data_IF_715825748205
#
_entry.id   IF_715825748205
#
_cell.length_a   1.000
_cell.length_b   1.000
_cell.length_c   1.000
_cell.angle_alpha   90.00
_cell.angle_beta   90.00
_cell.angle_gamma   90.00
#
_symmetry.space_group_name_H-M   'P 1'
#
loop_
_entity.id
_entity.type
_entity.pdbx_description
1 polymer ?
#
# COMPACT_ATOMS: atom_id res chain seq x y z
N UNK A 1 -11.66 21.29 -2.27
CA UNK A 1 -11.27 20.13 -2.16
C UNK A 1 -9.83 19.97 -1.25
N UNK A 2 -9.45 19.19 -0.24
CA UNK A 2 -8.25 18.87 0.41
C UNK A 2 -7.67 18.03 -0.35
N UNK A 3 -6.31 18.34 -0.37
CA UNK A 3 -5.34 17.80 -1.46
C UNK A 3 -5.43 16.18 -0.94
N UNK A 4 -5.13 15.48 -1.92
CA UNK A 4 -5.39 14.24 -1.97
C UNK A 4 -3.38 13.70 -0.77
N UNK A 5 -2.89 14.77 -1.21
CA UNK A 5 -1.43 14.27 -0.88
C UNK A 5 -0.88 14.52 0.31
N UNK A 6 -0.57 13.98 1.05
CA UNK A 6 0.23 15.08 2.61
C UNK A 6 1.69 15.64 1.71
N UNK A 7 2.08 17.07 2.45
CA UNK A 7 2.92 17.30 2.35
C UNK A 7 4.28 16.33 1.42
N UNK A 8 5.12 16.49 0.87
CA UNK A 8 6.23 15.39 0.52
C UNK A 8 7.23 15.96 1.49
N UNK A 9 8.22 14.93 1.78
CA UNK A 9 9.47 15.23 2.77
C UNK A 9 10.49 15.81 1.91
N UNK A 10 11.26 15.84 1.51
CA UNK A 10 12.56 16.17 1.26
C UNK A 10 13.77 16.18 1.71
N UNK A 11 14.98 15.53 0.90
CA UNK A 11 16.34 15.21 1.65
C UNK A 11 16.31 14.15 2.92
N UNK A 12 15.11 13.68 2.77
CA UNK A 12 15.43 12.67 4.00
C UNK A 12 16.27 11.43 3.48
N UNK A 13 17.03 10.87 4.73
CA UNK A 13 17.59 9.33 4.19
C UNK A 13 16.34 8.19 4.59
N UNK A 14 16.49 7.47 3.72
CA UNK A 14 15.62 5.85 3.82
C UNK A 14 16.35 5.08 4.82
N UNK A 15 15.92 4.39 5.68
CA UNK A 15 16.57 3.28 5.99
C UNK A 15 15.24 2.20 6.47
N UNK A 16 15.33 0.90 5.80
CA UNK A 16 14.69 -0.08 5.91
C UNK A 16 14.39 -0.73 7.26
N UNK A 17 13.24 -1.35 7.89
CA UNK A 17 12.88 -1.34 9.29
C UNK A 17 14.23 -2.34 9.90
N UNK A 18 15.31 -2.83 9.40
CA UNK A 18 16.23 -3.74 10.27
C UNK A 18 17.06 -3.38 9.98
N UNK A 19 17.33 -2.11 9.62
CA UNK A 19 18.81 -1.31 9.27
C UNK A 19 19.81 -1.97 8.98
N UNK A 20 19.66 -2.81 7.96
CA UNK A 20 20.21 -3.76 7.57
C UNK A 20 21.16 -3.45 6.33
N UNK A 21 20.13 -2.77 5.41
CA UNK A 21 20.68 -1.35 4.10
C UNK A 21 21.74 -0.38 4.33
N UNK A 22 22.57 -0.61 4.21
CA UNK A 22 23.14 0.82 3.54
C UNK A 22 22.49 2.11 3.98
N UNK A 23 23.14 2.99 4.12
CA UNK A 23 22.22 4.22 4.25
C UNK A 23 22.10 4.64 2.70
N UNK A 24 21.23 4.57 2.47
CA UNK A 24 20.80 5.37 1.08
C UNK A 24 20.94 6.84 1.26
N UNK A 25 21.21 7.49 0.20
CA UNK A 25 21.66 8.87 -0.19
C UNK A 25 20.31 9.76 0.07
N UNK A 26 20.41 10.95 0.76
CA UNK A 26 19.04 11.87 0.71
C UNK A 26 18.18 11.56 -0.14
N UNK A 27 16.61 11.34 -0.16
CA UNK A 27 15.71 10.81 -1.73
C UNK A 27 15.55 12.11 -1.54
N UNK A 28 14.97 12.75 -2.77
CA UNK A 28 14.73 14.13 -3.43
C UNK A 28 13.24 14.48 -2.82
N UNK A 29 12.43 13.38 -3.16
CA UNK A 29 11.23 13.68 -2.95
C UNK A 29 10.16 12.53 -2.06
N UNK A 30 9.28 12.06 -0.83
CA UNK A 30 8.65 11.13 -0.57
C UNK A 30 7.24 11.77 -0.26
N UNK A 31 6.27 11.12 -1.00
CA UNK A 31 5.12 11.81 -1.68
C UNK A 31 4.43 10.69 -0.38
N UNK A 32 3.78 11.07 0.42
CA UNK A 32 2.53 10.02 1.23
C UNK A 32 1.07 10.20 0.86
N UNK A 33 0.71 9.75 0.21
CA UNK A 33 -0.78 9.63 -0.76
C UNK A 33 -1.38 9.08 0.51
N UNK A 34 -2.91 9.62 0.92
CA UNK A 34 -3.73 9.18 1.76
C UNK A 34 -5.34 9.06 1.50
N UNK A 35 -5.99 8.19 2.26
CA UNK A 35 -7.40 7.80 1.76
C UNK A 35 -8.20 8.91 2.96
N UNK A 36 -9.23 9.81 2.40
CA UNK A 36 -9.58 10.66 3.14
C UNK A 36 -10.51 10.24 4.72
N UNK A 37 -10.72 8.96 4.58
CA UNK A 37 -11.36 8.20 5.56
C UNK A 37 -10.81 6.67 5.91
N UNK A 38 -10.49 6.25 6.94
CA UNK A 38 -10.02 5.10 7.45
C UNK A 38 -11.11 4.21 8.40
N UNK A 39 -12.16 4.64 8.11
CA UNK A 39 -13.36 3.77 8.75
C UNK A 39 -14.07 2.60 9.26
N UNK A 40 -13.34 1.77 7.52
CA UNK A 40 -13.69 0.20 7.25
C UNK A 40 -14.48 0.62 6.50
N UNK A 41 -15.28 1.72 5.98
CA UNK A 41 -16.41 2.25 4.76
C UNK A 41 -16.18 0.97 3.47
N UNK A 42 -17.13 0.39 3.10
CA UNK A 42 -16.87 -0.63 2.10
C UNK A 42 -17.30 0.62 0.75
N UNK A 43 -17.39 1.74 0.67
CA UNK A 43 -17.86 2.97 0.47
C UNK A 43 -16.56 3.20 -1.32
N UNK A 44 -16.48 3.08 -2.18
CA UNK A 44 -15.59 2.99 -2.84
C UNK A 44 -14.81 4.78 -2.89
N UNK A 45 -16.09 5.58 -2.77
CA UNK A 45 -15.59 7.13 -2.85
C UNK A 45 -14.81 7.44 -1.72
N UNK A 46 -14.16 5.92 -0.77
CA UNK A 46 -13.19 5.91 0.58
C UNK A 46 -11.60 6.46 0.14
N UNK A 47 -11.61 5.80 -1.20
CA UNK A 47 -10.12 5.18 -2.05
C UNK A 47 -10.19 5.87 -3.29
N UNK A 48 -11.08 6.77 -3.72
CA UNK A 48 -10.73 7.53 -4.77
C UNK A 48 -9.89 8.49 -4.83
N UNK A 49 -9.83 9.29 -3.51
CA UNK A 49 -8.88 10.40 -3.38
C UNK A 49 -7.46 10.16 -3.36
N UNK A 50 -7.17 8.99 -2.68
CA UNK A 50 -5.54 7.90 -2.51
C UNK A 50 -5.47 7.32 -3.75
N UNK A 51 -6.37 6.93 -4.66
CA UNK A 51 -5.98 6.83 -6.30
C UNK A 51 -5.64 7.82 -7.06
N UNK A 52 -6.42 9.36 -7.08
CA UNK A 52 -6.24 9.97 -7.34
C UNK A 52 -4.58 11.03 -6.87
N UNK A 53 -4.45 10.82 -6.29
CA UNK A 53 -3.03 11.03 -4.84
C UNK A 53 -2.12 9.88 -6.20
N UNK A 54 -2.06 8.82 -5.91
CA UNK A 54 -0.83 8.13 -6.93
C UNK A 54 -0.78 8.43 -8.73
N UNK A 55 -2.12 8.69 -9.00
CA UNK A 55 -2.08 9.21 -10.27
C UNK A 55 -1.72 10.74 -11.04
N UNK A 56 -1.21 11.55 -10.08
CA UNK A 56 -1.02 12.87 -9.97
C UNK A 56 0.78 12.45 -9.36
N UNK A 57 1.08 11.81 -8.67
CA UNK A 57 2.70 11.49 -8.53
C UNK A 57 3.44 10.76 -9.54
N UNK A 58 2.52 10.11 -9.78
CA UNK A 58 2.88 8.82 -11.36
C UNK A 58 3.13 10.03 -12.91
N UNK A 59 2.49 11.25 -12.66
CA UNK A 59 1.87 12.39 -13.81
C UNK A 59 3.36 13.51 -13.87
N UNK A 60 3.80 13.59 -12.43
CA UNK A 60 4.63 14.31 -11.83
C UNK A 60 6.06 13.81 -12.16
N UNK A 61 6.23 12.53 -11.81
CA UNK A 61 7.47 11.67 -11.94
C UNK A 61 7.87 12.10 -13.59
N UNK A 62 7.06 11.34 -14.94
CA UNK A 62 7.08 11.26 -16.17
C UNK A 62 7.36 12.72 -16.77
N UNK A 63 6.72 13.78 -15.69
CA UNK A 63 7.15 14.97 -16.64
C UNK A 63 8.24 16.01 -16.16
N UNK A 64 8.91 15.12 -15.07
CA UNK A 64 9.89 15.78 -14.17
C UNK A 64 11.33 14.30 -14.86
N UNK A 65 10.90 13.47 -15.63
CA UNK A 65 12.05 12.52 -15.91
C UNK A 65 12.53 11.82 -14.68
N UNK A 66 11.57 11.90 -13.56
CA UNK A 66 12.08 11.54 -12.61
C UNK A 66 11.64 9.40 -12.47
N UNK A 67 12.91 9.10 -11.46
CA UNK A 67 12.48 7.47 -11.23
C UNK A 67 11.66 7.15 -9.90
N UNK A 68 10.76 6.75 -10.30
CA UNK A 68 9.37 6.62 -9.16
C UNK A 68 9.51 5.02 -8.45
N UNK A 69 9.23 4.71 -7.27
CA UNK A 69 9.66 3.63 -6.41
C UNK A 69 8.30 3.57 -5.11
N UNK A 70 7.67 2.52 -5.03
CA UNK A 70 7.01 2.40 -3.83
C UNK A 70 7.66 1.85 -2.66
N UNK A 71 7.39 2.51 -1.63
CA UNK A 71 7.82 1.79 -0.13
C UNK A 71 6.68 1.34 0.59
N UNK A 72 6.74 0.49 1.37
CA UNK A 72 5.74 -0.47 2.39
C UNK A 72 5.95 0.20 3.84
N UNK A 73 6.30 -0.53 4.37
CA UNK A 73 6.79 -1.04 5.82
C UNK A 73 7.76 -0.81 5.81
N UNK A 74 8.68 -1.15 4.42
CA UNK A 74 10.49 -1.06 4.41
C UNK A 74 10.72 -2.53 5.39
N UNK A 75 10.21 -3.49 5.09
CA UNK A 75 10.33 -4.67 5.97
C UNK A 75 11.55 -5.53 5.32
N UNK A 76 12.05 -5.10 3.73
CA UNK A 76 12.96 -5.69 3.15
C UNK A 76 14.40 -5.53 3.70
N UNK A 77 15.02 -6.92 3.86
CA UNK A 77 16.76 -6.78 4.38
C UNK A 77 17.43 -6.46 3.17
N UNK A 78 17.02 -5.73 2.25
CA UNK A 78 17.74 -5.14 1.33
C UNK A 78 17.53 -3.90 0.89
N UNK A 79 18.12 -3.26 -0.36
CA UNK A 79 17.91 -1.90 -0.47
C UNK A 79 16.56 -1.91 -1.93
N UNK A 80 15.68 -2.98 -1.92
CA UNK A 80 14.95 -2.58 -2.72
C UNK A 80 13.87 -1.99 -3.44
N UNK A 81 13.46 -1.31 -2.23
CA UNK A 81 12.60 0.32 -1.93
C UNK A 81 13.25 1.18 -2.30
N UNK A 82 14.53 1.40 -2.41
CA UNK A 82 14.89 2.69 -2.47
C UNK A 82 15.34 3.24 -3.56
N UNK A 83 15.45 4.81 -3.80
CA UNK A 83 15.29 5.48 -4.70
C UNK A 83 15.87 7.09 -4.57
N UNK A 84 16.92 7.46 -4.91
CA UNK A 84 17.06 8.59 -4.70
C UNK A 84 16.31 9.86 -5.22
N UNK A 85 15.37 9.26 -6.37
CA UNK A 85 14.58 10.48 -6.86
C UNK A 85 12.88 10.32 -6.02
N UNK A 86 12.42 9.60 -6.76
CA UNK A 86 10.72 10.19 -5.64
C UNK A 86 10.82 8.64 -5.21
N UNK A 87 10.29 8.76 -3.97
CA UNK A 87 9.43 7.44 -3.17
C UNK A 87 8.00 7.92 -2.95
N UNK A 88 7.09 7.10 -3.20
CA UNK A 88 5.78 6.74 -2.64
C UNK A 88 5.97 5.84 -1.36
N UNK A 89 5.65 6.73 -0.27
CA UNK A 89 5.00 5.88 0.94
C UNK A 89 3.70 5.83 1.15
N UNK A 90 3.49 3.99 1.05
CA UNK A 90 1.93 3.77 0.74
C UNK A 90 1.44 3.40 2.25
N UNK A 91 1.89 3.67 3.42
CA UNK A 91 1.47 3.36 4.72
C UNK A 91 0.27 4.06 5.14
N UNK A 92 -0.48 5.00 4.49
CA UNK A 92 -1.76 5.63 4.57
C UNK A 92 -2.79 5.12 3.71
N UNK A 93 -2.27 4.24 2.70
CA UNK A 93 -2.90 3.32 1.42
C UNK A 93 -3.88 2.15 2.65
N UNK A 94 -4.78 2.35 3.73
CA UNK A 94 -4.56 1.17 4.20
C UNK A 94 -6.25 0.30 4.44
N UNK A 95 -6.84 1.44 3.19
CA UNK A 95 -8.64 0.78 3.30
C UNK A 95 -8.38 -0.53 2.60
N UNK A 96 -9.75 -1.24 3.86
CA UNK A 96 -10.05 -3.07 3.04
C UNK A 96 -10.90 -2.96 3.80
N UNK A 97 -11.62 -4.79 2.79
CA UNK A 97 -12.65 -5.06 3.21
C UNK A 97 -12.51 -6.62 2.54
N UNK A 98 -13.38 -7.45 3.60
CA UNK A 98 -13.51 -8.96 2.95
C UNK A 98 -15.17 -8.73 2.49
N UNK A 99 -15.51 -10.04 1.26
CA UNK A 99 -16.59 -9.83 0.87
C UNK A 99 -16.60 -8.85 -0.16
N UNK A 100 -17.21 -9.51 -1.10
CA UNK A 100 -18.11 -8.71 -2.15
C UNK A 100 -19.77 -8.64 -2.71
N UNK A 101 -20.37 -7.32 -1.97
CA UNK A 101 -21.69 -7.39 -2.28
C UNK A 101 -22.44 -7.67 -3.80
N UNK A 102 -21.24 -6.69 -4.25
CA UNK A 102 -21.93 -7.19 -6.04
C UNK A 102 -20.95 -7.80 -6.59
N UNK A 103 -21.07 -9.49 -6.28
CA UNK A 103 -20.56 -10.30 -7.38
C UNK A 103 -20.42 -10.13 -9.03
N UNK A 104 -21.35 -9.37 -9.58
CA UNK A 104 -21.45 -8.91 -11.21
C UNK A 104 -19.76 -8.03 -10.85
N UNK A 105 -19.17 -6.95 -9.92
CA UNK A 105 -17.96 -6.96 -10.50
C UNK A 105 -16.46 -7.91 -10.41
N UNK A 106 -16.71 -8.78 -10.03
CA UNK A 106 -15.99 -9.94 -10.08
C UNK A 106 -16.05 -10.83 -11.67
N UNK A 107 -14.90 -11.25 -12.12
CA UNK A 107 -15.09 -12.51 -13.12
C UNK A 107 -15.97 -13.59 -12.78
N UNK A 108 -16.24 -13.82 -14.05
CA UNK A 108 -17.37 -15.67 -13.57
C UNK A 108 -16.74 -16.34 -12.69
N UNK A 109 -15.23 -16.61 -12.42
CA UNK A 109 -14.80 -17.71 -11.90
C UNK A 109 -14.86 -17.51 -10.40
N UNK A 110 -14.77 -16.17 -9.97
CA UNK A 110 -14.76 -15.93 -8.57
C UNK A 110 -15.84 -15.49 -7.70
N UNK A 111 -17.10 -15.21 -8.50
CA UNK A 111 -18.27 -14.92 -8.22
C UNK A 111 -19.22 -15.56 -7.38
N UNK A 112 -18.63 -17.05 -7.22
CA UNK A 112 -19.27 -18.35 -6.42
C UNK A 112 -18.35 -18.30 -5.16
N UNK A 113 -17.20 -17.39 -4.96
CA UNK A 113 -16.18 -16.95 -3.92
C UNK A 113 -16.44 -15.29 -3.13
N UNK A 114 -17.45 -14.81 -3.79
CA UNK A 114 -17.13 -13.71 -3.27
C UNK A 114 -17.46 -13.16 -2.19
N UNK A 115 -17.74 -13.62 -1.26
CA UNK A 115 -17.74 -13.42 0.11
C UNK A 115 -16.09 -14.32 1.21
N UNK A 116 -15.67 -14.53 -0.40
CA UNK A 116 -14.17 -15.22 0.71
C UNK A 116 -13.00 -14.69 -0.27
N UNK A 117 -13.42 -13.39 -0.99
CA UNK A 117 -11.80 -12.73 -1.21
C UNK A 117 -12.14 -11.41 -0.63
N UNK A 118 -10.70 -10.97 -0.73
CA UNK A 118 -10.25 -9.63 0.40
C UNK A 118 -9.84 -8.91 -0.89
N UNK A 119 -10.53 -7.38 -0.50
CA UNK A 119 -9.69 -5.93 -1.06
C UNK A 119 -9.23 -5.43 -0.27
N UNK A 120 -7.73 -5.15 -0.57
CA UNK A 120 -6.71 -4.20 0.23
C UNK A 120 -5.76 -3.62 -0.37
N UNK A 121 -5.60 -2.27 0.19
CA UNK A 121 -5.18 -1.11 -0.76
C UNK A 121 -3.61 -1.33 0.21
N UNK A 122 -2.06 -1.35 -0.79
CA UNK A 122 -0.76 -1.74 -1.04
C UNK A 122 -0.46 -1.13 0.17
N UNK A 123 -0.38 -0.56 1.57
CA UNK A 123 -0.21 -0.20 2.37
C UNK A 123 -0.84 -0.70 4.30
N UNK A 124 -1.84 -2.09 3.50
CA UNK A 124 -2.56 -2.61 4.91
C UNK A 124 -1.29 -3.55 4.98
N UNK A 125 -1.14 -3.90 6.29
CA UNK A 125 0.15 -4.86 6.97
C UNK A 125 -0.77 -6.43 7.02
N UNK A 126 0.00 -7.29 6.72
CA UNK A 126 -0.61 -8.71 6.82
C UNK A 126 -1.16 -8.78 8.33
N UNK A 127 -0.07 -8.19 9.39
CA UNK A 127 -0.38 -8.88 10.59
C UNK A 127 -2.27 -8.21 10.69
N UNK A 128 -2.29 -6.81 10.43
CA UNK A 128 -3.77 -6.08 10.49
C UNK A 128 -5.05 -6.89 9.71
N UNK A 129 -4.56 -7.80 8.56
CA UNK A 129 -5.47 -8.41 8.20
C UNK A 129 -5.56 -10.12 8.17
N UNK A 130 -4.53 -10.61 8.72
CA UNK A 130 -4.81 -11.91 9.84
C UNK A 130 -5.42 -11.87 10.80
N UNK A 131 -5.08 -10.72 11.95
CA UNK A 131 -6.11 -11.03 13.00
C UNK A 131 -7.84 -10.84 12.33
N UNK A 132 -7.52 -10.06 11.77
CA UNK A 132 -9.35 -9.33 11.56
C UNK A 132 -10.07 -10.99 10.81
N UNK A 133 -8.83 -11.38 10.18
CA UNK A 133 -9.95 -13.17 9.27
C UNK A 133 -9.54 -14.18 10.48
N UNK A 134 -8.81 -14.44 11.67
CA UNK A 134 -8.61 -14.88 12.83
C UNK A 134 -10.08 -14.41 13.52
N UNK A 135 -10.54 -13.82 13.61
CA UNK A 135 -11.72 -13.44 15.01
C UNK A 135 -12.49 -13.57 13.75
N UNK A 136 -12.85 -14.09 12.98
CA UNK A 136 -14.15 -14.77 12.04
C UNK A 136 -13.54 -16.30 11.61
N UNK A 137 -12.74 -17.13 12.11
CA UNK A 137 -12.41 -18.37 11.87
C UNK A 137 -12.20 -18.67 10.19
N UNK A 138 -11.15 -16.90 10.03
CA UNK A 138 -10.90 -17.35 8.43
C UNK A 138 -9.53 -17.46 8.60
N UNK A 139 -8.53 -17.76 7.16
CA UNK A 139 -7.24 -17.59 7.47
C UNK A 139 -7.02 -16.99 6.23
N UNK A 140 -5.48 -16.49 5.64
CA UNK A 140 -4.80 -16.32 4.40
C UNK A 140 -4.66 -18.08 3.83
N UNK A 141 -4.65 -17.91 2.65
CA UNK A 141 -4.28 -19.26 2.43
C UNK A 141 -3.32 -19.52 2.38
N UNK A 142 -2.04 -18.61 2.26
CA UNK A 142 -0.40 -18.76 2.50
C UNK A 142 -0.31 -17.43 3.34
N UNK A 143 1.04 -17.53 4.33
CA UNK A 143 1.51 -16.21 4.77
C UNK A 143 3.30 -16.71 5.13
N UNK A 144 3.64 -15.80 5.06
CA UNK A 144 5.18 -15.70 5.15
C UNK A 144 5.56 -15.73 6.35
N UNK A 145 7.15 -15.71 7.01
CA UNK A 145 7.57 -15.97 8.05
C UNK A 145 6.99 -15.02 8.99
N UNK A 146 6.85 -13.81 9.11
CA UNK A 146 6.53 -12.53 9.36
C UNK A 146 5.31 -11.43 9.01
N UNK A 147 5.33 -10.97 9.55
CA UNK A 147 3.62 -10.29 9.56
C UNK A 147 3.75 -8.99 9.05
N UNK A 148 4.61 -8.49 9.68
CA UNK A 148 5.15 -6.96 9.44
C UNK A 148 5.54 -6.01 8.23
N UNK A 149 4.93 -6.71 6.72
CA UNK A 149 5.09 -6.75 5.73
C UNK A 149 3.55 -5.81 5.32
N UNK A 150 3.67 -4.89 4.27
CA UNK A 150 2.53 -4.62 3.62
C UNK A 150 1.85 -5.53 2.65
N UNK A 151 0.48 -5.89 2.38
CA UNK A 151 0.18 -6.84 1.73
C UNK A 151 0.91 -6.63 0.07
N UNK A 152 1.23 -5.25 -0.66
CA UNK A 152 1.92 -5.34 -2.10
C UNK A 152 2.71 -5.76 -1.60
N UNK A 153 4.06 -5.51 -0.93
CA UNK A 153 4.96 -5.65 -0.30
C UNK A 153 5.35 -7.22 -0.92
N UNK A 154 4.24 -7.77 0.45
CA UNK A 154 4.66 -9.29 0.90
C UNK A 154 4.12 -9.84 -0.49
N UNK A 155 3.12 -9.75 -1.81
CA UNK A 155 2.79 -10.17 -2.85
C UNK A 155 3.99 -9.56 -4.38
N UNK A 156 5.14 -9.11 -3.66
CA UNK A 156 6.24 -8.50 -5.08
C UNK A 156 7.20 -8.88 -4.34
N UNK A 157 7.40 -10.07 -3.70
CA UNK A 157 8.75 -10.80 -3.75
C UNK A 157 8.72 -12.52 -4.00
#
# INVERSE_FOLDING_TARGET
MKSPLLPFETGRRWKNWHATSGVGGPVQRIYIPRNLWSDGSRDEKVFLPGLAGLQQIVREAEQSHKRLRAIGSGWSLSNVAYGEDFLINTSRLTHWFVGFRTPTMLTQQFRAKSQRLVFAQCGVLIKTLSAYLEARGLSLSTSGASNGQTIAGAIST
#
